data_IF_785053584727
#
_entry.id   IF_785053584727
#
_cell.length_a   1.000
_cell.length_b   1.000
_cell.length_c   1.000
_cell.angle_alpha   90.00
_cell.angle_beta   90.00
_cell.angle_gamma   90.00
#
_symmetry.space_group_name_H-M   'P 1'
#
loop_
_entity.id
_entity.type
_entity.pdbx_description
1 polymer ?
#
# COMPACT_ATOMS: atom_id res chain seq x y z
N UNK A 1 -16.63 -51.35 9.82
CA UNK A 1 -16.37 -51.39 11.23
C UNK A 1 -15.11 -50.60 11.10
N UNK A 2 -15.24 -49.01 11.35
CA UNK A 2 -15.16 -48.14 12.36
C UNK A 2 -13.70 -48.39 12.69
N UNK A 3 -12.49 -46.98 12.89
CA UNK A 3 -11.29 -46.62 13.26
C UNK A 3 -10.31 -46.96 12.20
N UNK A 4 -9.99 -45.82 11.77
CA UNK A 4 -9.52 -44.74 11.90
C UNK A 4 -9.06 -43.26 11.62
N UNK A 5 -10.49 -42.23 11.37
CA UNK A 5 -11.22 -41.30 11.39
C UNK A 5 -11.36 -39.77 12.40
N UNK A 6 -10.55 -40.32 13.48
CA UNK A 6 -10.37 -39.29 14.99
C UNK A 6 -9.41 -38.82 15.15
N UNK A 7 -8.29 -38.33 14.75
CA UNK A 7 -7.02 -37.56 15.35
C UNK A 7 -6.67 -36.57 14.53
N UNK A 8 -7.45 -35.71 14.03
CA UNK A 8 -6.80 -34.36 13.38
C UNK A 8 -8.24 -33.49 13.85
N UNK A 9 -8.99 -33.16 14.92
CA UNK A 9 -9.84 -32.09 14.83
C UNK A 9 -8.40 -31.40 15.87
N UNK A 10 -7.82 -30.62 15.01
CA UNK A 10 -7.09 -29.15 15.60
C UNK A 10 -8.31 -28.27 16.19
N UNK A 11 -8.33 -28.11 17.51
CA UNK A 11 -9.37 -27.46 18.16
C UNK A 11 -9.12 -25.94 17.33
N UNK A 12 -9.97 -25.43 16.50
CA UNK A 12 -11.09 -23.61 16.66
C UNK A 12 -10.05 -22.67 17.15
N UNK A 13 -8.90 -22.48 16.86
CA UNK A 13 -8.14 -20.87 17.02
C UNK A 13 -8.54 -20.57 15.37
N UNK A 14 -9.83 -19.53 15.13
CA UNK A 14 -9.72 -18.61 13.94
C UNK A 14 -8.56 -18.05 13.79
N UNK A 15 -7.45 -18.92 13.01
CA UNK A 15 -6.40 -18.29 12.63
C UNK A 15 -6.34 -17.02 11.27
N UNK A 16 -6.76 -15.88 11.87
CA UNK A 16 -6.69 -14.70 11.36
C UNK A 16 -5.71 -15.23 10.16
N UNK A 17 -6.23 -14.47 8.68
CA UNK A 17 -5.72 -14.58 7.47
C UNK A 17 -4.62 -14.14 7.43
N UNK A 18 -4.05 -13.16 7.78
CA UNK A 18 -2.94 -12.20 7.98
C UNK A 18 -2.69 -12.25 9.45
N UNK A 19 -1.35 -12.62 10.05
CA UNK A 19 -0.99 -12.09 11.27
C UNK A 19 -1.27 -10.66 11.63
N UNK A 20 -0.53 -9.98 12.94
CA UNK A 20 -1.45 -9.07 13.92
C UNK A 20 -0.16 -8.20 13.36
N UNK A 21 0.99 -8.23 13.25
CA UNK A 21 1.95 -7.59 12.67
C UNK A 21 1.62 -6.75 11.39
N UNK A 22 1.26 -7.70 10.35
CA UNK A 22 0.85 -7.21 9.23
C UNK A 22 -0.32 -6.52 9.22
N UNK A 23 -1.23 -6.78 10.05
CA UNK A 23 -2.60 -6.01 10.20
C UNK A 23 -2.19 -4.03 10.02
N UNK A 24 -1.40 -4.64 11.60
CA UNK A 24 -0.98 -3.18 12.50
C UNK A 24 0.26 -1.94 11.29
N UNK A 25 1.11 -3.04 11.07
CA UNK A 25 1.52 -2.45 9.81
C UNK A 25 0.60 -1.64 8.00
N UNK A 26 -0.53 -2.41 7.45
CA UNK A 26 -0.90 -2.30 6.97
C UNK A 26 -2.09 -1.06 6.93
N UNK A 27 -2.85 -0.94 8.87
CA UNK A 27 -3.30 -0.22 9.05
C UNK A 27 -2.68 1.25 9.31
N UNK A 28 -1.18 1.10 9.71
CA UNK A 28 -0.79 2.18 9.85
C UNK A 28 -0.19 3.24 8.47
N UNK A 29 0.17 2.02 7.79
CA UNK A 29 0.20 2.56 6.09
C UNK A 29 -1.04 3.34 5.65
N UNK A 30 -1.88 2.33 6.00
CA UNK A 30 -3.71 3.14 5.28
C UNK A 30 -3.90 4.49 6.43
N UNK A 31 -3.20 4.62 7.77
CA UNK A 31 -3.79 5.84 7.95
C UNK A 31 -2.71 7.01 7.54
N UNK A 32 -1.80 7.06 7.98
CA UNK A 32 -0.75 7.61 7.35
C UNK A 32 -0.87 8.24 5.81
N UNK A 33 -0.89 7.23 5.12
CA UNK A 33 -1.21 7.93 3.76
C UNK A 33 -2.21 8.51 3.54
N UNK A 34 -3.30 8.01 3.46
CA UNK A 34 -4.47 8.83 3.56
C UNK A 34 -4.41 10.39 4.28
N UNK A 35 -3.58 10.53 5.76
CA UNK A 35 -3.56 11.46 5.79
C UNK A 35 -2.39 12.62 5.17
N UNK A 36 -1.29 12.11 4.59
CA UNK A 36 -0.54 12.50 3.45
C UNK A 36 -1.14 13.03 2.37
N UNK A 37 -1.98 12.37 1.78
CA UNK A 37 -3.20 12.95 1.03
C UNK A 37 -3.95 13.84 0.72
N UNK A 38 -4.70 13.56 1.86
CA UNK A 38 -5.45 14.89 2.89
C UNK A 38 -4.61 16.49 3.14
N UNK A 39 -3.65 16.42 3.36
CA UNK A 39 -2.70 17.83 3.57
C UNK A 39 -2.08 17.86 1.97
N UNK A 40 -1.97 17.23 1.74
CA UNK A 40 -1.04 17.57 0.19
C UNK A 40 -2.33 18.36 -0.80
N UNK A 41 -3.35 17.91 -0.46
CA UNK A 41 -4.55 18.59 -1.19
C UNK A 41 -4.23 20.58 -0.75
N UNK A 42 -3.90 20.57 0.47
CA UNK A 42 -4.29 21.97 0.67
C UNK A 42 -2.75 22.60 1.42
N UNK A 43 -1.27 22.25 1.19
CA UNK A 43 0.04 22.70 1.60
C UNK A 43 0.18 23.10 0.45
N UNK A 44 1.77 23.86 0.43
CA UNK A 44 1.81 24.96 -0.47
C UNK A 44 3.37 24.48 0.08
N UNK A 45 4.22 23.68 -0.72
CA UNK A 45 5.47 23.86 -0.36
C UNK A 45 6.42 24.75 -0.32
N UNK A 46 7.34 25.36 0.33
CA UNK A 46 8.65 26.33 0.06
C UNK A 46 8.86 26.77 -1.40
N UNK A 47 9.17 27.71 -1.30
CA UNK A 47 9.48 28.22 -3.07
C UNK A 47 10.01 29.98 -2.90
N UNK A 48 11.27 30.27 -3.12
CA UNK A 48 12.21 31.43 -3.31
C UNK A 48 10.72 32.17 -4.23
N UNK A 49 10.82 33.57 -3.33
CA UNK A 49 10.28 34.35 -3.90
C UNK A 49 8.69 34.38 -3.81
N UNK A 50 7.90 33.51 -3.70
CA UNK A 50 6.27 33.21 -3.18
C UNK A 50 5.71 33.80 -1.59
N UNK A 51 5.13 34.31 -1.54
CA UNK A 51 3.86 34.61 -0.35
C UNK A 51 3.45 33.83 0.31
N UNK A 52 3.16 32.92 1.41
CA UNK A 52 2.01 32.24 1.75
C UNK A 52 1.61 32.74 2.94
N UNK A 53 0.79 31.55 3.38
CA UNK A 53 -0.45 31.53 4.40
C UNK A 53 0.46 30.96 5.23
N UNK A 54 0.06 31.70 6.87
CA UNK A 54 0.85 30.66 8.09
C UNK A 54 0.47 29.02 8.17
N UNK A 55 -0.93 29.00 7.33
CA UNK A 55 -2.02 27.70 7.14
C UNK A 55 -1.09 26.83 6.21
N UNK A 56 -0.74 27.06 5.49
CA UNK A 56 -0.33 26.25 4.33
C UNK A 56 1.14 25.98 4.83
N UNK A 57 2.51 26.79 5.70
CA UNK A 57 3.57 26.37 6.22
C UNK A 57 3.40 24.95 6.91
N UNK A 58 2.20 25.06 8.01
CA UNK A 58 2.15 24.62 8.61
C UNK A 58 1.75 23.00 8.18
N UNK A 59 0.63 23.31 7.13
CA UNK A 59 0.13 21.78 6.40
C UNK A 59 1.83 21.31 5.47
N UNK A 60 2.69 22.18 5.29
CA UNK A 60 3.72 21.48 4.60
C UNK A 60 4.44 20.61 5.84
N UNK A 61 4.43 21.37 7.26
CA UNK A 61 6.31 20.72 8.01
C UNK A 61 4.76 19.70 8.46
N UNK A 62 3.57 19.66 8.93
CA UNK A 62 2.91 18.30 9.30
C UNK A 62 3.37 17.27 8.12
N UNK A 63 3.05 17.48 7.12
CA UNK A 63 3.05 16.73 5.98
C UNK A 63 4.56 16.16 5.68
N UNK A 64 5.62 16.65 5.94
CA UNK A 64 7.15 16.51 6.31
C UNK A 64 7.00 15.40 7.31
N UNK A 65 6.56 15.83 8.68
CA UNK A 65 6.82 14.70 9.81
C UNK A 65 5.93 13.32 9.30
N UNK A 66 4.93 13.87 9.16
CA UNK A 66 4.00 12.61 8.87
C UNK A 66 4.36 11.54 7.99
N UNK A 67 4.74 12.48 7.23
CA UNK A 67 5.61 11.62 5.27
C UNK A 67 6.77 10.90 5.87
N UNK A 68 8.07 11.26 7.16
CA UNK A 68 8.71 11.06 7.63
C UNK A 68 8.14 9.12 8.46
N UNK A 69 6.85 9.43 9.17
CA UNK A 69 6.55 8.34 10.52
C UNK A 69 6.04 7.45 9.05
N UNK A 70 5.12 7.44 7.70
CA UNK A 70 4.68 6.88 6.97
C UNK A 70 6.17 6.13 6.23
N UNK A 71 7.00 7.05 5.86
CA UNK A 71 7.97 6.15 5.70
C UNK A 71 8.97 5.11 6.22
N UNK A 72 9.11 5.28 7.69
CA UNK A 72 9.47 4.46 8.26
C UNK A 72 8.73 3.32 8.56
N UNK A 73 7.63 3.51 8.45
CA UNK A 73 6.16 2.33 8.87
C UNK A 73 6.25 1.24 7.24
N UNK A 74 6.26 2.06 5.90
CA UNK A 74 5.97 1.41 4.70
C UNK A 74 7.87 0.49 4.69
N UNK A 75 9.16 0.97 5.24
CA UNK A 75 10.23 0.67 5.86
C UNK A 75 10.23 -0.49 6.21
N UNK A 76 9.23 -0.52 7.43
CA UNK A 76 9.07 -1.79 8.55
C UNK A 76 8.15 -2.87 7.63
N UNK A 77 7.14 -2.27 7.37
CA UNK A 77 6.56 -3.56 6.10
C UNK A 77 7.07 -4.55 5.06
N UNK A 78 8.02 -3.28 4.60
CA UNK A 78 8.68 -4.33 3.38
C UNK A 78 9.32 -4.97 4.42
N UNK A 79 10.41 -4.38 5.35
CA UNK A 79 11.65 -5.74 6.11
C UNK A 79 10.57 -6.64 6.41
N UNK A 80 9.42 -6.64 7.17
CA UNK A 80 8.91 -8.05 7.85
C UNK A 80 8.51 -8.72 6.82
N UNK A 81 8.09 -7.89 5.49
CA UNK A 81 7.52 -9.27 4.49
C UNK A 81 8.51 -10.26 3.87
N UNK A 82 9.87 -9.76 3.86
CA UNK A 82 11.06 -10.54 3.66
C UNK A 82 11.08 -11.48 4.81
N UNK A 83 10.92 -11.45 5.85
CA UNK A 83 11.53 -12.32 7.12
C UNK A 83 10.26 -13.15 7.34
N UNK A 84 9.18 -12.86 6.70
CA UNK A 84 7.72 -13.38 7.38
C UNK A 84 7.64 -14.47 6.18
N UNK A 85 6.65 -15.67 6.50
CA UNK A 85 6.17 -16.66 5.49
C UNK A 85 4.43 -16.63 5.47
N UNK A 86 3.91 -17.50 4.72
CA UNK A 86 2.60 -17.26 4.25
C UNK A 86 2.17 -16.48 3.50
N UNK A 87 1.06 -15.90 3.96
CA UNK A 87 0.62 -15.06 3.60
C UNK A 87 1.09 -13.55 3.55
N UNK A 88 1.40 -13.22 4.51
CA UNK A 88 2.33 -11.70 5.11
C UNK A 88 3.94 -11.93 4.20
N UNK A 89 4.42 -13.44 3.65
CA UNK A 89 5.86 -12.73 2.80
C UNK A 89 5.74 -12.34 1.53
N UNK A 90 7.11 -11.83 1.12
CA UNK A 90 7.47 -11.26 -0.14
C UNK A 90 6.66 -11.95 -1.23
N UNK A 91 6.64 -13.78 -1.13
CA UNK A 91 6.77 -14.38 -2.31
C UNK A 91 4.98 -13.95 -2.66
N UNK A 92 4.21 -13.90 -1.79
CA UNK A 92 2.99 -13.60 -1.64
C UNK A 92 2.71 -11.86 -2.30
N UNK A 93 3.13 -11.19 -1.88
CA UNK A 93 3.10 -9.71 -2.34
C UNK A 93 3.54 -9.39 -3.76
N UNK A 94 4.85 -10.09 -4.30
CA UNK A 94 5.19 -10.41 -5.84
C UNK A 94 5.06 -11.70 -5.99
N UNK A 95 4.23 -12.38 -7.05
CA UNK A 95 4.02 -13.43 -7.28
C UNK A 95 4.48 -13.51 -8.65
N UNK A 96 4.47 -12.61 -9.82
CA UNK A 96 5.16 -12.12 -10.57
C UNK A 96 7.34 -13.16 -10.14
N UNK A 97 7.44 -13.10 -9.09
CA UNK A 97 9.02 -13.31 -9.31
C UNK A 97 8.73 -14.68 -9.45
N UNK A 98 8.10 -15.13 -9.04
CA UNK A 98 8.01 -16.47 -9.08
C UNK A 98 6.87 -17.61 -10.65
N UNK A 99 7.65 -18.32 -10.85
CA UNK A 99 7.15 -19.41 -11.79
C UNK A 99 5.70 -19.28 -11.66
N UNK A 100 5.47 -20.46 -10.55
CA UNK A 100 3.71 -20.74 -10.21
C UNK A 100 3.09 -19.25 -10.64
N UNK A 101 3.34 -18.07 -9.66
CA UNK A 101 2.58 -17.08 -9.65
C UNK A 101 2.61 -16.27 -10.81
N UNK A 102 3.21 -16.58 -11.77
CA UNK A 102 3.01 -15.67 -13.29
C UNK A 102 2.22 -16.34 -14.23
N UNK A 103 1.92 -17.91 -13.83
CA UNK A 103 1.42 -18.76 -14.35
C UNK A 103 -0.33 -18.59 -13.93
N UNK A 104 -0.28 -18.56 -12.60
CA UNK A 104 -1.79 -17.91 -12.14
C UNK A 104 -2.03 -16.46 -12.03
N UNK A 105 -1.01 -15.88 -12.52
CA UNK A 105 -1.22 -14.12 -12.66
C UNK A 105 -2.29 -13.81 -14.30
N UNK A 106 -1.24 -14.83 -15.07
CA UNK A 106 -2.03 -15.44 -16.38
C UNK A 106 -2.97 -15.80 -16.76
N UNK A 107 -3.53 -17.08 -15.66
CA UNK A 107 -4.77 -17.29 -15.74
C UNK A 107 -5.61 -16.21 -15.42
N UNK A 108 -5.43 -15.72 -14.06
CA UNK A 108 -6.37 -14.67 -13.28
C UNK A 108 -6.53 -13.84 -14.53
N UNK A 109 -5.68 -12.84 -15.22
CA UNK A 109 -5.52 -11.68 -16.45
C UNK A 109 -6.53 -11.90 -17.39
N UNK A 110 -6.58 -13.27 -18.14
CA UNK A 110 -7.66 -13.70 -19.23
C UNK A 110 -8.49 -14.04 -18.55
N UNK A 111 -9.17 -13.99 -17.34
CA UNK A 111 -10.68 -14.22 -17.13
C UNK A 111 -11.03 -12.95 -16.71
N UNK A 112 -10.49 -11.64 -16.46
CA UNK A 112 -10.51 -10.12 -16.56
C UNK A 112 -11.96 -9.53 -16.99
N UNK A 113 -11.79 -9.87 -18.17
CA UNK A 113 -13.18 -9.28 -19.05
C UNK A 113 -14.51 -9.81 -18.61
N UNK A 114 -14.44 -11.23 -17.98
CA UNK A 114 -15.55 -12.34 -17.48
C UNK A 114 -16.26 -11.10 -16.01
N UNK A 115 -15.39 -10.45 -14.98
CA UNK A 115 -15.72 -10.27 -13.71
C UNK A 115 -16.51 -9.21 -13.83
N UNK A 116 -16.04 -8.38 -14.95
CA UNK A 116 -17.00 -7.27 -14.88
C UNK A 116 -19.24 -7.84 -15.28
N UNK A 117 -19.23 -8.79 -15.81
CA UNK A 117 -20.31 -9.64 -15.93
C UNK A 117 -20.62 -10.67 -15.23
N UNK A 118 -19.75 -11.39 -14.61
CA UNK A 118 -20.25 -12.68 -13.44
C UNK A 118 -20.00 -11.79 -11.85
N UNK A 119 -19.30 -10.75 -12.43
CA UNK A 119 -18.77 -10.60 -10.61
C UNK A 119 -17.27 -10.74 -10.42
N UNK A 120 -16.30 -10.25 -9.31
CA UNK A 120 -15.15 -10.64 -8.88
C UNK A 120 -15.29 -12.29 -8.43
N UNK A 121 -14.25 -12.78 -8.80
CA UNK A 121 -13.52 -13.72 -8.38
C UNK A 121 -13.78 -13.98 -6.44
N UNK A 122 -13.95 -14.80 -6.00
CA UNK A 122 -13.70 -15.53 -4.78
C UNK A 122 -12.33 -14.96 -4.19
N UNK A 123 -11.90 -13.78 -3.14
CA UNK A 123 -10.50 -13.40 -2.75
C UNK A 123 -9.69 -14.98 -2.79
N UNK A 124 -9.98 -15.83 -2.18
CA UNK A 124 -9.52 -17.39 -2.56
C UNK A 124 -8.81 -17.91 -3.58
N UNK A 125 -9.82 -17.63 -4.61
CA UNK A 125 -9.65 -17.60 -5.97
C UNK A 125 -8.87 -17.26 -7.13
N UNK A 126 -8.85 -15.70 -6.67
CA UNK A 126 -7.83 -14.84 -7.33
C UNK A 126 -6.88 -14.03 -6.19
N UNK A 127 -5.82 -14.71 -5.95
CA UNK A 127 -5.03 -14.20 -5.21
C UNK A 127 -3.46 -14.01 -5.58
N UNK A 128 -3.27 -13.90 -6.91
CA UNK A 128 -2.06 -13.62 -7.56
C UNK A 128 -2.27 -12.13 -8.66
N UNK A 129 -3.19 -11.66 -8.83
CA UNK A 129 -4.39 -10.51 -9.42
C UNK A 129 -3.83 -9.51 -7.94
N UNK A 130 -4.39 -9.66 -6.99
CA UNK A 130 -4.87 -8.90 -5.90
C UNK A 130 -3.72 -8.66 -4.86
N UNK A 131 -3.00 -10.42 -5.32
CA UNK A 131 -1.72 -9.96 -4.65
C UNK A 131 -0.52 -8.95 -5.60
N UNK A 132 -0.75 -9.00 -6.66
CA UNK A 132 -0.02 -8.20 -7.81
C UNK A 132 -0.14 -6.81 -7.36
N UNK A 133 -1.81 -6.37 -7.50
CA UNK A 133 -1.42 -4.93 -6.82
C UNK A 133 -1.43 -4.26 -6.14
N UNK A 134 -1.33 -4.93 -4.81
CA UNK A 134 -0.83 -4.93 -3.34
C UNK A 134 0.36 -4.59 -3.41
N UNK A 135 1.22 -5.53 -4.12
CA UNK A 135 2.80 -5.17 -4.23
C UNK A 135 3.18 -4.12 -5.10
N UNK A 136 3.04 -3.82 -5.72
CA UNK A 136 2.83 -2.59 -6.59
C UNK A 136 2.00 -1.20 -5.82
N UNK A 137 1.30 -1.48 -5.20
CA UNK A 137 0.67 -0.37 -4.42
C UNK A 137 1.98 -0.16 -3.23
N UNK A 138 2.57 -1.21 -2.24
CA UNK A 138 3.66 -1.05 -1.82
C UNK A 138 5.10 -0.49 -2.35
N UNK A 139 5.18 -0.70 -3.43
CA UNK A 139 6.19 0.07 -4.32
C UNK A 139 6.47 1.26 -4.51
N UNK A 140 5.10 1.54 -5.13
CA UNK A 140 4.99 3.01 -4.94
C UNK A 140 4.49 3.73 -3.91
N UNK A 141 4.26 3.32 -2.80
CA UNK A 141 4.61 3.90 -1.45
C UNK A 141 5.90 4.28 -1.23
N UNK A 142 6.64 3.20 -1.03
CA UNK A 142 7.98 3.00 -0.83
C UNK A 142 8.62 4.16 -1.39
N UNK A 143 8.70 3.97 -3.16
CA UNK A 143 9.17 5.10 -3.77
C UNK A 143 8.53 6.70 -3.17
N UNK A 144 7.39 7.09 -3.21
CA UNK A 144 7.14 7.97 -2.42
C UNK A 144 7.93 8.38 -1.14
N UNK A 145 8.54 7.13 -0.45
CA UNK A 145 8.76 7.93 1.07
C UNK A 145 10.16 7.77 0.96
N UNK A 146 10.78 7.19 -0.22
CA UNK A 146 11.94 7.57 -0.60
C UNK A 146 12.64 9.18 -0.91
N UNK A 147 11.51 9.37 -2.26
CA UNK A 147 11.60 10.54 -2.80
C UNK A 147 11.18 11.80 -1.94
N UNK A 148 10.40 11.68 -1.11
CA UNK A 148 10.29 12.38 0.60
C UNK A 148 10.96 12.52 1.66
N UNK A 149 11.78 11.53 1.49
CA UNK A 149 12.99 11.38 2.63
C UNK A 149 14.40 12.40 1.70
N UNK A 150 14.41 12.17 0.37
CA UNK A 150 15.53 12.98 -0.39
C UNK A 150 14.97 14.65 -0.07
N UNK A 151 13.75 15.20 -0.68
CA UNK A 151 13.41 16.05 -0.49
C UNK A 151 13.16 16.68 0.97
N UNK A 152 13.02 16.21 1.78
CA UNK A 152 13.07 16.47 3.50
C UNK A 152 14.88 16.76 3.63
N UNK A 153 15.78 15.74 3.54
CA UNK A 153 16.76 16.25 4.09
C UNK A 153 17.78 17.18 2.81
N UNK A 154 17.23 17.29 1.48
CA UNK A 154 17.84 18.04 0.59
C UNK A 154 17.37 19.37 -0.25
N UNK A 155 16.11 19.88 0.77
CA UNK A 155 15.32 21.42 0.84
C UNK A 155 16.41 22.18 1.97
N UNK A 156 16.48 23.40 1.94
CA UNK A 156 16.61 24.47 2.96
C UNK A 156 15.58 25.07 3.18
N UNK A 157 15.24 24.80 4.93
CA UNK A 157 13.92 24.85 5.92
C UNK A 157 13.44 26.36 5.34
N UNK A 158 14.54 26.99 5.34
CA UNK A 158 13.97 28.70 5.26
C UNK A 158 13.54 29.52 4.13
N UNK A 159 14.15 28.77 3.42
CA UNK A 159 14.38 29.56 1.26
C UNK A 159 13.34 28.15 0.47
N UNK A 160 13.19 27.13 1.10
CA UNK A 160 13.03 26.13 0.11
C UNK A 160 13.96 26.21 -1.12
N UNK A 161 14.91 26.43 -1.14
CA UNK A 161 16.18 26.08 -1.96
C UNK A 161 16.25 24.48 -2.34
N UNK A 162 16.77 24.17 -3.41
CA UNK A 162 17.36 23.27 -3.64
C UNK A 162 17.45 23.15 -5.31
N UNK A 163 18.75 21.70 -5.12
CA UNK A 163 20.03 21.88 -6.03
C UNK A 163 18.60 20.98 -7.21
N UNK A 164 18.90 21.29 -8.49
CA UNK A 164 18.68 20.59 -9.46
C UNK A 164 18.18 19.46 -9.37
N UNK A 165 18.99 18.31 -9.14
CA UNK A 165 18.84 16.83 -8.70
C UNK A 165 17.30 16.67 -7.62
N UNK A 166 17.73 17.49 -6.78
CA UNK A 166 16.41 17.44 -5.86
C UNK A 166 15.30 18.20 -5.88
N UNK A 167 15.06 19.14 -7.15
CA UNK A 167 14.41 19.76 -8.06
C UNK A 167 13.33 18.24 -8.81
N UNK A 168 13.75 17.26 -9.52
CA UNK A 168 13.89 16.26 -10.29
C UNK A 168 12.80 15.52 -9.24
N UNK A 169 13.74 15.14 -8.61
CA UNK A 169 13.00 14.23 -7.22
C UNK A 169 11.65 14.75 -6.47
N UNK A 170 11.41 16.09 -6.57
CA UNK A 170 10.04 16.89 -6.37
C UNK A 170 9.00 16.62 -7.90
N UNK A 171 9.24 16.85 -8.59
CA UNK A 171 8.58 16.40 -9.72
C UNK A 171 8.04 14.80 -9.77
N UNK A 172 9.06 14.03 -9.41
CA UNK A 172 8.79 12.18 -9.30
C UNK A 172 7.75 12.49 -8.02
N UNK A 173 8.34 12.95 -7.07
CA UNK A 173 7.70 13.11 -5.98
C UNK A 173 6.07 13.24 -6.55
N UNK A 174 5.66 14.34 -6.80
CA UNK A 174 4.57 14.64 -7.52
C UNK A 174 3.91 13.66 -8.30
N UNK A 175 4.32 13.50 -9.16
CA UNK A 175 3.66 12.33 -10.46
C UNK A 175 3.80 11.15 -9.41
N UNK A 176 4.34 10.78 -8.75
CA UNK A 176 4.19 9.24 -8.52
C UNK A 176 2.90 9.53 -7.15
N UNK A 177 2.80 10.73 -6.30
CA UNK A 177 1.59 10.70 -5.95
C UNK A 177 0.23 10.84 -6.61
N UNK A 178 0.18 11.51 -7.40
CA UNK A 178 -0.66 11.57 -8.47
C UNK A 178 -1.49 9.67 -8.62
N UNK A 179 -0.36 9.01 -9.15
CA UNK A 179 -0.79 7.69 -8.80
C UNK A 179 -1.28 6.98 -7.98
N UNK A 180 -0.24 7.18 -6.68
CA UNK A 180 -0.54 7.03 -5.27
C UNK A 180 -2.58 7.17 -5.07
N UNK A 181 -2.94 8.09 -5.33
CA UNK A 181 -4.26 8.81 -5.51
C UNK A 181 -5.33 7.70 -6.42
N UNK A 182 -4.91 7.35 -7.48
CA UNK A 182 -5.87 6.44 -8.44
C UNK A 182 -5.30 5.39 -7.73
N UNK A 183 -4.09 4.72 -7.21
CA UNK A 183 -4.31 3.29 -6.78
C UNK A 183 -5.22 3.29 -5.45
N UNK A 184 -5.54 4.27 -4.94
CA UNK A 184 -6.00 4.36 -3.58
C UNK A 184 -7.87 4.17 -3.57
N UNK A 185 -8.04 5.04 -4.50
CA UNK A 185 -9.38 4.95 -5.00
C UNK A 185 -9.73 3.32 -5.86
N UNK A 186 -9.01 3.20 -6.90
CA UNK A 186 -9.18 2.13 -7.14
C UNK A 186 -9.29 0.66 -6.23
N UNK A 187 -8.17 1.05 -5.54
CA UNK A 187 -7.91 -0.32 -4.27
C UNK A 187 -9.31 -0.23 -3.14
N UNK A 188 -9.69 1.02 -2.94
CA UNK A 188 -10.87 0.63 -1.62
C UNK A 188 -12.34 0.45 -3.03
N UNK A 189 -12.54 1.36 -3.85
CA UNK A 189 -13.63 0.96 -4.43
C UNK A 189 -13.49 -0.85 -4.98
N UNK A 190 -12.56 -1.46 -5.37
CA UNK A 190 -12.32 -2.91 -4.97
C UNK A 190 -12.50 -3.36 -3.87
N UNK A 191 -11.91 -3.15 -2.64
CA UNK A 191 -12.67 -3.98 -1.45
C UNK A 191 -14.18 -3.32 -0.96
N UNK A 192 -14.53 -2.84 -1.47
CA UNK A 192 -16.09 -1.89 -1.57
C UNK A 192 -16.97 -3.19 -2.25
N UNK A 193 -16.26 -3.24 -3.78
CA UNK A 193 -16.95 -4.17 -4.47
C UNK A 193 -17.02 -5.36 -3.67
N UNK A 194 -15.83 -6.52 -3.35
CA UNK A 194 -15.76 -7.50 -2.94
C UNK A 194 -16.66 -7.79 -1.68
N UNK A 195 -17.10 -6.83 -0.37
CA UNK A 195 -18.00 -6.88 0.59
C UNK A 195 -19.59 -6.49 -0.24
N UNK A 196 -19.90 -5.81 -1.15
CA UNK A 196 -21.23 -6.25 -1.65
C UNK A 196 -21.24 -7.58 -2.22
N UNK A 197 -20.38 -8.25 -3.09
CA UNK A 197 -20.62 -9.64 -2.97
C UNK A 197 -20.33 -10.47 -1.90
N UNK A 198 -20.30 -10.16 -0.79
CA UNK A 198 -20.12 -11.08 0.82
C UNK A 198 -18.98 -11.65 0.83
N UNK A 199 -17.85 -11.26 -0.05
CA UNK A 199 -16.37 -11.95 0.26
C UNK A 199 -15.63 -11.38 1.32
N UNK A 200 -16.13 -10.72 2.25
CA UNK A 200 -15.70 -10.81 3.61
C UNK A 200 -14.35 -10.08 3.82
N UNK A 201 -13.61 -9.07 2.35
CA UNK A 201 -12.48 -8.90 2.47
C UNK A 201 -11.65 -8.04 3.66
N UNK A 202 -12.67 -7.06 4.43
CA UNK A 202 -12.29 -6.34 5.15
C UNK A 202 -11.91 -7.17 6.18
N UNK A 203 -12.39 -8.25 6.63
CA UNK A 203 -12.32 -8.83 8.24
C UNK A 203 -10.77 -9.19 8.19
N UNK A 204 -10.12 -9.52 7.36
CA UNK A 204 -8.70 -9.81 6.99
C UNK A 204 -7.61 -9.10 7.34
N UNK A 205 -8.47 -7.89 7.55
CA UNK A 205 -7.12 -6.78 7.66
C UNK A 205 -7.79 -6.33 8.92
N UNK A 206 -9.19 -6.85 9.97
CA UNK A 206 -9.56 -6.43 11.31
C UNK A 206 -8.53 -6.71 12.29
#
# INVERSE_FOLDING_TARGET
MHWLADEYRGEGEDMSYYDTPTKLLHKGMALTITVQIGLSLFMAHPKPGTIRTSLELQLFEVHEWVGIAAALIVMAHVAYSLISTGNASWRTLFPWLTANGRARLGEELSQLGSWFSKGLPHPDDSHALASTIHGLGLLAVLLQGLTGGCIFLGMEEGTGAVSEAIHDVMELHEVTGMFIIAYLVLHVAAAIWHQKLGHDVISRIK
#
